data_IF_793404301996
#
_entry.id   IF_793404301996
#
_cell.length_a   1.000
_cell.length_b   1.000
_cell.length_c   1.000
_cell.angle_alpha   90.00
_cell.angle_beta   90.00
_cell.angle_gamma   90.00
#
_symmetry.space_group_name_H-M   'P 1'
#
loop_
_entity.id
_entity.type
_entity.pdbx_description
1 polymer ?
#
# COMPACT_ATOMS: atom_id res chain seq x y z
N UNK A 1 9.58 0.11 12.21
CA UNK A 1 8.70 -0.52 11.93
C UNK A 1 7.02 -0.45 12.51
N UNK A 2 7.10 -0.49 14.27
CA UNK A 2 5.41 0.01 15.02
C UNK A 2 4.90 1.57 14.01
N UNK A 3 6.02 2.69 13.68
CA UNK A 3 5.90 3.93 13.21
C UNK A 3 5.24 3.79 12.25
N UNK A 4 5.91 3.47 11.29
CA UNK A 4 4.97 3.72 9.62
C UNK A 4 3.80 3.00 9.67
N UNK A 5 3.39 1.54 10.16
CA UNK A 5 1.76 1.23 10.73
C UNK A 5 1.40 2.09 11.66
N UNK A 6 1.76 2.53 12.32
CA UNK A 6 0.77 4.10 13.00
C UNK A 6 0.72 4.91 12.26
N UNK A 7 1.86 5.79 11.56
CA UNK A 7 1.27 6.24 10.18
C UNK A 7 0.67 6.23 9.72
N UNK A 8 0.51 4.60 8.66
CA UNK A 8 -0.60 4.60 7.96
C UNK A 8 -2.11 4.28 9.10
N UNK A 9 -1.81 4.12 9.92
CA UNK A 9 -3.14 4.17 10.91
C UNK A 9 -3.91 5.36 11.30
N UNK A 10 -3.17 6.46 11.20
CA UNK A 10 -3.30 8.29 11.36
C UNK A 10 -3.56 8.55 9.98
N UNK A 11 -3.13 8.32 8.87
CA UNK A 11 -3.65 8.78 8.11
C UNK A 11 -4.98 8.25 7.44
N UNK A 12 -5.31 6.56 7.31
CA UNK A 12 -6.57 6.05 7.88
C UNK A 12 -7.80 6.73 8.29
N UNK A 13 -7.62 7.30 9.52
CA UNK A 13 -8.38 8.28 10.03
C UNK A 13 -8.41 9.44 9.76
N UNK A 14 -7.53 10.07 8.95
CA UNK A 14 -8.05 11.13 8.45
C UNK A 14 -8.68 11.35 7.28
N UNK A 15 -8.88 10.04 6.63
CA UNK A 15 -10.04 9.79 5.72
C UNK A 15 -10.94 9.39 6.07
N UNK A 16 -11.39 8.55 7.15
CA UNK A 16 -12.35 8.51 7.69
C UNK A 16 -13.15 9.50 8.08
N UNK A 17 -12.26 10.68 8.60
CA UNK A 17 -12.89 12.14 9.22
C UNK A 17 -12.93 13.06 8.26
N UNK A 18 -12.68 13.06 7.09
CA UNK A 18 -12.49 14.15 6.38
C UNK A 18 -13.23 13.66 5.04
N UNK A 19 -13.58 12.25 5.07
CA UNK A 19 -13.74 12.27 3.57
C UNK A 19 -14.72 10.92 3.73
N UNK A 20 -15.81 10.61 4.85
CA UNK A 20 -16.41 9.77 5.15
C UNK A 20 -17.73 9.72 3.77
N UNK A 21 -17.66 10.26 2.93
CA UNK A 21 -18.74 10.31 2.14
C UNK A 21 -18.20 9.47 1.02
N UNK A 22 -17.01 9.35 0.31
CA UNK A 22 -16.22 8.73 -0.34
C UNK A 22 -16.44 6.97 0.14
N UNK A 23 -16.55 6.82 0.87
CA UNK A 23 -16.73 5.32 1.78
C UNK A 23 -18.42 5.40 1.60
N UNK A 24 -19.30 5.97 2.28
CA UNK A 24 -20.65 5.94 1.97
C UNK A 24 -21.12 5.57 0.28
N UNK A 25 -20.97 6.69 -0.30
CA UNK A 25 -21.47 6.41 -1.53
C UNK A 25 -20.48 5.84 -2.26
N UNK A 26 -19.81 4.82 -2.19
CA UNK A 26 -18.80 3.79 -2.87
C UNK A 26 -18.71 4.39 -3.96
N UNK A 27 -17.50 5.92 -3.61
CA UNK A 27 -16.82 6.33 -4.49
C UNK A 27 -15.55 5.05 -4.83
N UNK A 28 -15.13 5.63 -6.23
CA UNK A 28 -14.02 4.49 -7.14
C UNK A 28 -12.62 4.95 -5.43
N UNK A 29 -12.23 3.30 -5.40
CA UNK A 29 -10.80 3.23 -4.30
C UNK A 29 -10.16 4.26 -4.57
N UNK A 30 -9.65 4.32 -5.81
CA UNK A 30 -8.57 5.49 -6.46
C UNK A 30 -9.03 6.68 -5.72
N UNK A 31 -10.09 7.62 -5.36
CA UNK A 31 -10.70 8.41 -5.04
C UNK A 31 -9.96 8.28 -3.82
N UNK A 32 -10.39 6.90 -2.83
CA UNK A 32 -9.84 7.03 -1.10
C UNK A 32 -8.37 6.71 -1.30
N UNK A 33 -7.91 6.30 -1.99
CA UNK A 33 -6.48 5.83 -2.13
C UNK A 33 -5.35 7.44 -2.25
N UNK A 34 -6.01 8.56 -3.41
CA UNK A 34 -5.63 9.61 -3.35
C UNK A 34 -5.78 10.50 -1.87
N UNK A 35 -7.10 10.55 -1.35
CA UNK A 35 -6.66 11.40 0.45
C UNK A 35 -5.87 10.26 1.04
N UNK A 36 -6.05 9.32 1.30
CA UNK A 36 -4.49 8.55 1.99
C UNK A 36 -3.12 9.15 1.49
N UNK A 37 -3.14 8.87 0.45
CA UNK A 37 -1.76 9.70 -0.28
C UNK A 37 -1.87 10.58 0.30
N UNK A 38 -2.43 11.50 0.51
CA UNK A 38 -2.30 13.23 0.59
C UNK A 38 -2.25 12.91 2.12
N UNK A 39 -2.86 12.40 3.38
CA UNK A 39 -2.46 12.68 4.49
C UNK A 39 -1.50 11.90 4.55
N UNK A 40 -1.29 10.77 4.51
CA UNK A 40 0.63 9.65 4.33
C UNK A 40 0.87 10.97 3.88
N UNK A 41 1.61 11.10 2.88
CA UNK A 41 2.59 12.15 2.24
C UNK A 41 2.65 13.22 3.50
N UNK A 42 1.87 14.00 3.58
CA UNK A 42 2.11 15.05 4.87
C UNK A 42 2.55 14.90 6.23
N UNK A 43 2.28 13.37 6.79
CA UNK A 43 2.89 12.82 8.12
C UNK A 43 4.11 12.13 7.59
N UNK A 44 4.38 11.54 6.56
CA UNK A 44 6.03 11.08 6.71
C UNK A 44 6.86 11.93 6.04
N UNK A 45 6.46 13.22 5.80
CA UNK A 45 7.44 14.35 5.53
C UNK A 45 8.38 15.36 6.94
N UNK A 46 7.53 14.49 8.20
CA UNK A 46 7.92 15.36 9.52
C UNK A 46 8.76 14.04 9.89
N UNK A 47 9.15 13.13 9.35
CA UNK A 47 10.16 11.63 9.99
C UNK A 47 10.93 11.39 9.34
N UNK A 48 11.66 9.98 9.26
CA UNK A 48 12.86 9.49 8.68
C UNK A 48 12.73 8.79 7.44
N UNK A 49 10.83 8.95 6.83
CA UNK A 49 10.44 8.71 5.77
C UNK A 49 10.85 9.52 4.52
N UNK A 50 10.96 10.93 5.10
CA UNK A 50 10.97 12.28 4.26
C UNK A 50 11.71 12.41 2.62
N UNK A 51 12.88 11.43 2.95
CA UNK A 51 13.57 11.11 1.61
C UNK A 51 13.35 10.24 0.31
N UNK A 52 12.13 9.17 0.88
CA UNK A 52 11.20 8.46 0.26
C UNK A 52 10.33 8.98 -0.71
N UNK A 53 10.20 8.35 -1.82
CA UNK A 53 9.01 8.47 -2.61
C UNK A 53 7.84 7.92 -2.33
N UNK A 54 6.75 8.66 -2.68
CA UNK A 54 5.27 8.39 -2.46
C UNK A 54 5.07 8.60 -3.89
N UNK A 55 4.30 6.79 -3.95
CA UNK A 55 3.72 6.96 -5.70
C UNK A 55 2.50 5.84 -5.84
N UNK A 56 1.11 6.65 -6.71
CA UNK A 56 0.44 5.61 -6.74
C UNK A 56 0.29 5.04 -7.69
N UNK A 57 -0.30 3.81 -8.14
CA UNK A 57 0.20 2.61 -9.35
C UNK A 57 1.50 2.72 -9.96
N UNK A 58 2.49 2.98 -9.12
CA UNK A 58 4.03 3.12 -9.78
C UNK A 58 4.37 1.79 -10.23
N UNK A 59 4.19 1.87 -11.51
CA UNK A 59 4.74 0.24 -12.18
C UNK A 59 5.82 0.57 -13.16
N UNK A 60 7.25 0.90 -12.90
CA UNK A 60 8.29 0.43 -13.20
C UNK A 60 9.51 -0.14 -12.36
N UNK A 61 10.13 -0.80 -13.43
CA UNK A 61 11.12 -1.43 -12.29
C UNK A 61 12.45 -1.11 -13.68
N UNK A 62 13.02 0.11 -12.77
CA UNK A 62 13.90 0.80 -13.27
C UNK A 62 13.15 1.40 -15.10
N UNK A 63 13.89 1.25 -16.13
CA UNK A 63 12.95 1.04 -17.29
C UNK A 63 12.00 0.00 -18.11
N UNK A 64 12.12 -1.11 -17.24
CA UNK A 64 11.05 -1.90 -17.32
C UNK A 64 10.15 -2.03 -16.90
N UNK A 65 8.99 -2.70 -17.08
CA UNK A 65 7.47 -2.80 -16.10
C UNK A 65 7.79 -3.45 -15.05
N UNK A 66 7.54 -3.33 -14.05
CA UNK A 66 7.26 -4.13 -12.93
C UNK A 66 6.33 -5.20 -13.21
N UNK A 67 7.26 -6.41 -12.66
CA UNK A 67 6.95 -7.60 -12.69
C UNK A 67 6.75 -8.73 -11.12
N UNK A 68 5.61 -9.48 -11.07
CA UNK A 68 5.95 -10.13 -10.48
C UNK A 68 6.03 -11.70 -10.63
N UNK A 69 5.85 -13.08 -9.56
CA UNK A 69 6.33 -14.37 -10.41
C UNK A 69 4.69 -14.47 -10.84
N UNK A 70 3.45 -13.84 -9.77
CA UNK A 70 2.50 -14.01 -10.29
C UNK A 70 1.48 -13.14 -11.23
N UNK A 71 2.59 -12.11 -11.37
CA UNK A 71 1.75 -10.93 -12.24
C UNK A 71 3.36 -11.09 -13.52
N UNK A 72 3.77 -11.71 -14.10
CA UNK A 72 4.91 -11.77 -15.05
C UNK A 72 4.66 -10.90 -16.17
N UNK A 73 3.44 -10.84 -16.97
CA UNK A 73 2.99 -9.82 -17.72
C UNK A 73 3.09 -8.06 -17.72
N UNK A 74 2.97 -7.75 -15.86
CA UNK A 74 2.91 -6.45 -15.50
C UNK A 74 2.10 -6.39 -14.04
N UNK A 75 2.58 -5.14 -13.28
CA UNK A 75 1.37 -5.20 -12.11
C UNK A 75 1.87 -3.48 -11.67
N UNK A 76 1.02 -3.10 -10.84
CA UNK A 76 0.94 -2.06 -10.65
C UNK A 76 0.46 -2.11 -9.06
N UNK A 77 0.88 -2.32 -8.01
CA UNK A 77 0.33 -1.75 -6.15
C UNK A 77 0.03 -0.15 -6.60
N UNK A 78 -1.09 -0.08 -5.48
CA UNK A 78 -2.18 1.23 -5.32
C UNK A 78 -1.03 2.10 -4.91
N UNK A 79 -0.39 1.89 -4.14
CA UNK A 79 0.34 2.87 -3.56
C UNK A 79 1.84 2.14 -2.79
N UNK A 80 3.32 2.72 -2.98
CA UNK A 80 4.18 2.48 -2.49
C UNK A 80 5.31 3.87 -1.74
N UNK A 81 5.45 3.16 -1.06
CA UNK A 81 6.91 4.16 -0.34
C UNK A 81 8.19 3.17 -0.56
N UNK A 82 8.95 4.07 -1.52
CA UNK A 82 9.97 3.37 -2.14
C UNK A 82 11.35 4.31 -2.84
N UNK A 83 12.51 3.56 -3.26
CA UNK A 83 13.40 4.78 -3.83
C UNK A 83 13.08 4.62 -5.35
N UNK A 84 12.94 5.46 -6.07
CA UNK A 84 12.38 5.33 -7.70
C UNK A 84 13.76 4.95 -8.35
N UNK A 85 13.45 3.81 -9.62
CA UNK A 85 14.57 3.12 -9.92
C UNK A 85 15.88 2.56 -9.48
N UNK A 86 15.48 2.17 -8.44
CA UNK A 86 16.64 1.03 -7.17
C UNK A 86 15.20 0.46 -6.13
N UNK A 87 15.79 -0.99 -6.34
CA UNK A 87 14.88 -2.13 -5.33
C UNK A 87 15.93 -2.08 -4.06
N UNK A 88 16.93 -1.62 -3.54
CA UNK A 88 17.52 -1.87 -2.37
C UNK A 88 16.84 -1.52 -1.30
N UNK A 89 16.01 -0.50 -1.31
CA UNK A 89 15.69 0.16 0.01
C UNK A 89 13.87 0.40 -0.06
N UNK A 90 13.32 -0.36 -0.57
CA UNK A 90 12.02 -0.44 -0.63
C UNK A 90 11.07 -0.66 0.68
N UNK A 91 10.42 0.24 0.97
CA UNK A 91 9.57 0.14 2.10
C UNK A 91 8.20 -0.21 2.63
N UNK A 92 7.34 0.03 2.11
CA UNK A 92 5.98 0.09 1.41
C UNK A 92 5.05 -0.07 0.65
N UNK A 93 4.81 -1.39 0.31
CA UNK A 93 3.49 -1.70 -0.23
C UNK A 93 2.02 -1.31 -0.21
N UNK A 94 0.93 -1.16 -0.63
CA UNK A 94 -0.46 -1.20 -0.38
C UNK A 94 -1.18 -1.25 -1.21
N UNK A 95 -2.30 -2.71 -1.04
CA UNK A 95 -3.13 -2.86 -2.02
C UNK A 95 -4.59 -2.55 -1.25
N UNK A 96 -5.33 -1.60 -1.47
CA UNK A 96 -6.64 -1.00 -1.13
C UNK A 96 -8.26 -2.01 -1.78
N UNK A 97 -8.91 -2.13 -0.79
CA UNK A 97 -10.28 -2.74 -1.13
C UNK A 97 -11.33 -2.01 -0.23
N UNK A 98 -12.17 -1.97 -1.39
CA UNK A 98 -13.14 -1.49 -0.77
C UNK A 98 -14.63 -2.80 0.05
N UNK A 99 -15.57 -2.64 0.78
CA UNK A 99 -15.95 -2.93 1.44
C UNK A 99 -17.17 -3.32 0.38
N UNK A 100 -17.16 -2.61 -0.62
CA UNK A 100 -18.68 -3.07 -1.49
C UNK A 100 -17.78 -3.86 -2.98
N UNK A 101 -16.37 -4.34 -2.62
CA UNK A 101 -15.53 -5.08 -3.82
C UNK A 101 -14.55 -5.73 -3.20
N UNK A 102 -14.51 -6.43 -2.22
CA UNK A 102 -13.84 -7.23 -1.23
C UNK A 102 -12.93 -8.20 -1.23
N UNK A 103 -12.82 -8.84 -2.98
CA UNK A 103 -12.00 -9.54 -3.81
C UNK A 103 -10.57 -9.19 -3.44
N UNK A 104 -9.75 -10.17 -2.55
CA UNK A 104 -8.86 -9.38 -2.14
C UNK A 104 -7.15 -10.43 -2.52
N UNK A 105 -7.55 -12.08 -3.00
CA UNK A 105 -6.68 -12.92 -2.75
C UNK A 105 -5.61 -12.83 -3.96
N UNK A 106 -5.69 -12.59 -5.29
CA UNK A 106 -4.57 -11.96 -5.92
C UNK A 106 -3.27 -10.83 -5.43
N UNK A 107 -4.29 -10.15 -4.77
CA UNK A 107 -3.56 -8.86 -3.84
C UNK A 107 -3.02 -9.50 -2.88
N UNK A 108 -3.23 -10.15 -2.50
CA UNK A 108 -2.09 -10.90 -0.93
C UNK A 108 -1.20 -11.60 -1.35
N UNK A 109 -1.15 -12.49 -2.65
CA UNK A 109 -0.40 -13.06 -3.64
C UNK A 109 0.74 -11.97 -3.85
N UNK A 110 0.32 -11.25 -4.63
CA UNK A 110 0.84 -10.00 -5.32
C UNK A 110 1.93 -9.02 -3.79
N UNK A 111 0.70 -8.94 -2.68
CA UNK A 111 2.12 -8.28 -1.34
C UNK A 111 3.07 -9.42 -1.02
N UNK A 112 2.82 -10.63 -0.97
CA UNK A 112 3.64 -11.93 -0.94
C UNK A 112 4.84 -11.89 -1.98
N UNK A 113 4.81 -11.50 -3.17
CA UNK A 113 5.66 -11.34 -4.30
C UNK A 113 6.58 -10.27 -3.80
N UNK A 114 5.96 -9.20 -3.73
CA UNK A 114 6.82 -7.68 -3.16
C UNK A 114 7.33 -7.91 -2.07
N UNK A 115 7.40 -8.46 -1.00
CA UNK A 115 7.81 -8.46 -0.04
C UNK A 115 9.14 -9.70 0.32
N UNK A 116 8.80 -10.64 -0.78
CA UNK A 116 9.66 -12.00 -0.91
C UNK A 116 11.13 -11.76 -1.14
N UNK A 117 11.90 -11.54 0.57
CA UNK A 117 13.18 -11.41 0.29
C UNK A 117 14.31 -12.12 -0.82
N UNK A 118 13.89 -13.29 -1.36
CA UNK A 118 14.87 -14.09 -2.88
C UNK A 118 13.63 -12.85 -3.74
N UNK A 119 13.01 -12.45 -3.66
CA UNK A 119 12.38 -11.44 -4.64
C UNK A 119 12.76 -10.15 -5.40
N UNK A 120 12.43 -9.71 -5.93
CA UNK A 120 13.27 -8.80 -7.09
C UNK A 120 13.06 -7.46 -6.07
N UNK A 121 12.06 -6.68 -5.40
CA UNK A 121 11.94 -6.08 -4.99
C UNK A 121 11.96 -5.90 -3.57
N UNK A 122 12.09 -6.45 -2.63
CA UNK A 122 12.07 -6.85 -1.17
C UNK A 122 11.37 -5.73 -0.49
N UNK A 123 10.01 -5.26 -0.58
CA UNK A 123 9.17 -4.40 0.42
C UNK A 123 9.50 -5.10 1.80
N UNK A 124 10.02 -4.40 2.34
CA UNK A 124 9.90 -4.02 3.86
C UNK A 124 8.48 -4.65 4.96
N UNK A 125 7.65 -3.68 4.02
CA UNK A 125 6.08 -4.03 4.74
C UNK A 125 4.63 -4.42 3.28
N UNK A 126 4.32 -5.42 3.34
CA UNK A 126 3.03 -5.12 2.70
C UNK A 126 1.75 -5.09 3.60
N UNK A 127 1.00 -4.23 2.75
CA UNK A 127 -0.48 -4.13 3.59
C UNK A 127 -1.53 -4.57 2.54
N UNK A 128 -2.79 -5.62 3.05
CA UNK A 128 -3.50 -5.62 2.38
C UNK A 128 -4.60 -4.65 3.36
N UNK A 129 -5.21 -3.83 2.95
CA UNK A 129 -6.27 -2.86 3.72
C UNK A 129 -7.30 -2.83 3.01
N UNK A 130 -8.41 -3.18 3.99
CA UNK A 130 -10.34 -3.10 3.68
C UNK A 130 -10.67 -2.17 4.35
N UNK A 131 -10.83 -1.29 3.24
CA UNK A 131 -11.81 0.09 3.54
C UNK A 131 -13.32 -0.10 4.30
N UNK A 132 -13.53 -0.46 5.29
CA UNK A 132 -14.51 -1.17 5.99
C UNK A 132 -15.52 0.65 5.85
N UNK A 133 -16.83 0.50 5.99
CA UNK A 133 -17.72 0.65 6.39
C UNK A 133 -16.99 1.73 7.65
N UNK A 134 -17.22 1.87 8.56
CA UNK A 134 -16.92 2.23 9.79
C UNK A 134 -15.59 2.76 10.29
N UNK A 135 -14.98 1.36 10.07
CA UNK A 135 -13.37 1.42 10.21
C UNK A 135 -12.82 0.57 9.17
N UNK A 136 -11.46 0.60 8.89
CA UNK A 136 -10.62 -0.02 8.09
C UNK A 136 -9.94 -1.04 9.01
N UNK A 137 -9.56 -2.23 7.91
CA UNK A 137 -8.73 -3.43 8.92
C UNK A 137 -8.07 -3.63 7.73
N UNK A 138 -6.97 -4.87 7.94
CA UNK A 138 -5.96 -5.00 7.06
C UNK A 138 -5.09 -6.07 7.47
N UNK A 139 -4.30 -6.65 6.35
CA UNK A 139 -3.41 -7.87 6.54
C UNK A 139 -2.51 -7.10 6.93
N UNK A 140 -1.33 -7.38 7.38
CA UNK A 140 0.43 -7.34 7.49
C UNK A 140 1.00 -8.56 6.87
N UNK A 141 1.45 -8.22 5.55
CA UNK A 141 2.38 -9.17 4.74
C UNK A 141 4.09 -8.84 5.41
N UNK A 142 5.02 -9.48 5.22
CA UNK A 142 6.18 -9.94 5.59
C UNK A 142 7.12 -10.53 5.17
N UNK A 143 8.65 -10.41 4.54
CA UNK A 143 9.28 -11.60 4.10
C UNK A 143 8.15 -12.99 3.48
N UNK A 144 7.04 -12.61 2.22
CA UNK A 144 6.33 -12.91 2.02
C UNK A 144 5.18 -13.65 2.22
N UNK A 145 4.93 -13.58 3.78
CA UNK A 145 4.00 -13.96 4.58
C UNK A 145 2.83 -13.77 5.16
N UNK A 146 2.09 -13.49 5.54
CA UNK A 146 1.02 -12.72 6.81
C UNK A 146 1.47 -13.25 8.06
N UNK A 147 1.73 -12.11 8.43
CA UNK A 147 2.15 -11.64 9.82
C UNK A 147 1.55 -11.52 11.02
N UNK A 148 0.15 -10.79 10.67
CA UNK A 148 -0.73 -10.42 11.29
C UNK A 148 -1.36 -9.41 10.72
N UNK A 149 -2.55 -8.35 11.53
CA UNK A 149 -3.24 -7.68 11.51
C UNK A 149 -2.91 -6.22 11.52
N UNK A 150 -3.72 -5.10 10.45
CA UNK A 150 -3.43 -4.14 10.55
C UNK A 150 -3.95 -2.99 11.99
#
# INVERSE_FOLDING_TARGET
MSEILGIVKFALSKVYDNHIYLIENKVSERSIVFWFGIYFFEIIKETEYSEFNLDVEYNRNQKGPKRTKNNPHGTYPDLILHNRGRNDNNILAIEFKPWWNPGTEDDLIKLQDFTNPDGEYKYEIGLSILIGRETPSGKIVKNGEVTGDL
#
